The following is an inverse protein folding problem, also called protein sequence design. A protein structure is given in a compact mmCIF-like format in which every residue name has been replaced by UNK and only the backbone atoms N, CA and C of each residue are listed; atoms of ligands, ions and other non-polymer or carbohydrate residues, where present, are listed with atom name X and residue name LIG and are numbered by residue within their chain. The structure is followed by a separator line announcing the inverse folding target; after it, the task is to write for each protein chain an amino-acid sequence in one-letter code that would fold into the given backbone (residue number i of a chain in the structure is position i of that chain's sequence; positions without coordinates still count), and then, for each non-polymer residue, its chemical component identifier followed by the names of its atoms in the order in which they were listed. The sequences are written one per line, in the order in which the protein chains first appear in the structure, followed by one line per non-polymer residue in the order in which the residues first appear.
data_IF_115566057199
#
_entry.id   IF_115566057199
#
_cell.length_a   1.000
_cell.length_b   1.000
_cell.length_c   1.000
_cell.angle_alpha   90.00
_cell.angle_beta   90.00
_cell.angle_gamma   90.00
#
_symmetry.space_group_name_H-M   'P 1'
#
loop_
_entity.id
_entity.type
_entity.pdbx_description
1 polymer ?
#
# COMPACT_ATOMS: atom_id res chain seq x y z
N UNK A 1 -2.44 5.54 -17.19
CA UNK A 1 -2.36 4.67 -17.20
C UNK A 1 -1.58 3.95 -16.04
N UNK A 2 -2.38 3.24 -15.54
CA UNK A 2 -1.80 3.44 -13.94
C UNK A 2 -0.86 1.82 -13.29
N UNK A 3 0.20 2.52 -12.27
CA UNK A 3 0.81 1.61 -12.28
C UNK A 3 0.92 1.01 -10.97
N UNK A 4 1.44 -0.08 -10.84
CA UNK A 4 1.53 -1.04 -9.23
C UNK A 4 2.51 -1.44 -8.94
N UNK A 5 3.22 -1.37 -7.82
CA UNK A 5 4.45 -1.87 -7.70
C UNK A 5 4.37 -3.31 -6.34
N UNK A 6 4.30 -4.37 -6.85
CA UNK A 6 3.85 -5.43 -5.57
C UNK A 6 5.49 -5.64 -5.14
N UNK A 7 5.73 -5.52 -3.60
CA UNK A 7 6.89 -5.93 -3.27
C UNK A 7 6.69 -6.39 -1.63
N UNK A 8 7.80 -7.62 -1.42
CA UNK A 8 7.90 -7.56 -0.16
C UNK A 8 9.08 -7.02 0.54
N UNK A 9 8.93 -6.52 1.66
CA UNK A 9 10.19 -5.48 2.37
C UNK A 9 11.28 -6.58 3.11
N UNK A 10 10.80 -7.50 3.64
CA UNK A 10 11.46 -8.82 4.19
C UNK A 10 11.74 -8.25 5.59
N UNK A 11 11.02 -6.88 6.58
CA UNK A 11 11.34 -6.21 7.55
C UNK A 11 12.66 -5.81 7.42
N UNK A 12 13.14 -5.08 6.31
CA UNK A 12 14.21 -4.37 6.07
C UNK A 12 14.08 -2.91 6.05
N UNK A 13 15.01 -2.11 7.08
CA UNK A 13 14.68 -0.66 7.15
C UNK A 13 15.26 -0.08 5.76
N UNK A 14 16.47 -0.88 5.15
CA UNK A 14 17.40 -0.09 4.31
C UNK A 14 15.87 -0.20 3.32
N UNK A 15 15.26 -1.55 2.62
CA UNK A 15 14.47 -1.51 1.58
C UNK A 15 13.20 -0.66 1.57
N UNK A 16 12.52 -0.46 2.77
CA UNK A 16 11.39 0.61 2.87
C UNK A 16 12.10 1.98 2.76
N UNK A 17 13.86 2.30 3.53
CA UNK A 17 14.12 3.71 2.92
C UNK A 17 13.99 3.66 1.30
N UNK A 18 14.65 2.92 0.31
CA UNK A 18 14.90 2.99 -0.99
C UNK A 18 13.05 3.14 -1.71
N UNK A 19 12.40 2.29 -1.08
CA UNK A 19 11.10 2.57 -1.57
C UNK A 19 10.30 3.60 -1.81
N UNK A 20 10.12 4.68 -1.38
CA UNK A 20 10.00 5.96 -1.78
C UNK A 20 10.27 6.79 -2.85
N UNK A 21 11.99 6.35 -3.31
CA UNK A 21 12.82 6.75 -4.01
C UNK A 21 12.37 5.86 -5.45
N UNK A 22 12.14 4.78 -4.97
CA UNK A 22 11.85 4.25 -6.09
C UNK A 22 10.39 4.24 -6.61
N UNK A 23 9.49 4.55 -6.07
CA UNK A 23 8.04 4.77 -6.29
C UNK A 23 8.19 6.34 -7.01
N UNK A 24 8.89 7.34 -6.26
CA UNK A 24 8.77 8.39 -7.39
C UNK A 24 9.71 8.45 -8.35
N UNK A 25 10.65 7.31 -8.74
CA UNK A 25 11.38 7.54 -9.78
C UNK A 25 10.66 6.74 -10.67
N UNK A 26 9.29 6.07 -10.62
CA UNK A 26 8.89 4.92 -11.42
C UNK A 26 7.88 5.39 -11.74
N UNK A 27 7.68 6.42 -10.66
CA UNK A 27 6.29 7.01 -10.86
C UNK A 27 4.32 6.00 -10.44
N UNK A 28 4.98 5.35 -9.76
CA UNK A 28 4.34 4.31 -9.14
C UNK A 28 2.85 4.66 -8.55
N UNK A 29 1.97 4.72 -8.69
CA UNK A 29 0.55 4.92 -8.38
C UNK A 29 0.02 4.40 -7.23
N UNK A 30 0.28 3.09 -7.44
CA UNK A 30 -0.40 2.19 -6.19
C UNK A 30 0.93 1.36 -5.61
N UNK A 31 1.38 1.14 -4.50
CA UNK A 31 2.15 0.04 -3.92
C UNK A 31 1.44 -0.81 -2.72
N UNK A 32 2.08 -2.36 -2.89
CA UNK A 32 1.31 -3.10 -2.51
C UNK A 32 2.25 -3.52 -1.63
N UNK A 33 2.66 -4.18 -0.47
CA UNK A 33 3.67 -4.48 0.69
C UNK A 33 3.24 -5.24 1.26
N UNK A 34 4.22 -6.21 1.68
CA UNK A 34 4.31 -6.73 2.86
C UNK A 34 5.79 -7.20 3.39
N UNK A 35 5.70 -7.14 4.94
CA UNK A 35 6.71 -7.05 5.62
C UNK A 35 7.21 -5.77 5.80
N UNK A 36 6.27 -4.66 6.18
CA UNK A 36 6.87 -3.23 6.24
C UNK A 36 8.15 -3.31 7.61
N UNK A 37 9.24 -2.79 7.34
CA UNK A 37 9.66 -2.53 8.60
C UNK A 37 9.01 -1.40 9.46
N UNK A 38 8.13 -0.21 9.18
CA UNK A 38 7.37 0.41 9.78
C UNK A 38 6.52 1.24 9.06
N UNK A 39 5.20 1.22 9.91
CA UNK A 39 3.80 2.26 9.15
C UNK A 39 4.48 3.62 8.73
N UNK A 40 3.93 4.18 7.38
CA UNK A 40 4.62 5.56 7.67
C UNK A 40 3.64 5.87 8.12
N UNK A 41 3.64 7.84 8.31
CA UNK A 41 3.35 8.33 9.20
C UNK A 41 1.79 9.01 8.30
N UNK A 42 0.42 9.66 8.51
CA UNK A 42 -0.36 10.20 8.10
C UNK A 42 0.59 11.52 7.02
N UNK A 43 -0.49 11.55 6.24
CA UNK A 43 -2.06 11.30 6.11
C UNK A 43 -2.56 10.58 4.48
N UNK A 44 -3.51 9.74 5.16
CA UNK A 44 -4.62 8.93 4.76
C UNK A 44 -4.16 7.97 3.46
N UNK A 45 -2.83 7.54 3.54
CA UNK A 45 -2.39 7.49 1.49
C UNK A 45 -1.82 5.64 2.51
N UNK A 46 -1.47 5.59 3.10
CA UNK A 46 -0.91 4.74 3.86
C UNK A 46 -1.55 3.39 4.81
N UNK A 47 -2.05 2.23 3.91
CA UNK A 47 -3.00 1.56 4.54
C UNK A 47 -2.51 -0.03 5.18
N UNK A 48 -1.95 0.18 6.10
CA UNK A 48 -1.65 -0.99 6.73
C UNK A 48 -2.77 -2.35 6.99
N UNK A 49 -2.75 -3.41 7.47
CA UNK A 49 -3.24 -4.42 7.93
C UNK A 49 -3.15 -4.39 9.48
N UNK A 50 -4.28 -4.92 9.79
CA UNK A 50 -4.41 -5.22 11.70
C UNK A 50 -3.07 -5.42 12.07
N UNK A 51 -2.24 -6.18 11.81
CA UNK A 51 -0.87 -6.96 11.91
C UNK A 51 0.35 -6.05 11.65
N UNK A 52 -0.01 -4.98 10.93
CA UNK A 52 1.12 -3.87 10.67
C UNK A 52 1.89 -5.43 9.82
N UNK A 53 1.94 -6.37 9.40
CA UNK A 53 2.66 -6.67 8.07
C UNK A 53 2.69 -7.09 6.85
N UNK A 54 1.50 -6.46 6.25
CA UNK A 54 1.01 -5.83 5.13
C UNK A 54 0.39 -4.43 5.03
N UNK A 55 1.11 -3.63 3.70
CA UNK A 55 0.09 -1.87 3.33
C UNK A 55 -0.11 -2.07 2.39
N UNK A 56 -1.08 -1.22 1.60
CA UNK A 56 -0.90 -0.53 0.40
C UNK A 56 -1.12 0.74 1.05
N UNK A 57 0.16 1.60 -0.58
CA UNK A 57 0.23 2.73 -0.44
C UNK A 57 -0.23 3.39 -1.60
N UNK A 58 -0.87 4.36 -1.62
CA UNK A 58 -1.38 5.02 -2.46
C UNK A 58 -1.17 6.77 -2.44
N UNK A 59 -0.04 6.93 -3.88
CA UNK A 59 0.77 8.09 -4.23
C UNK A 59 -0.36 8.96 -4.37
N UNK A 60 -0.35 10.37 -4.02
CA UNK A 60 -1.28 11.41 -4.67
C UNK A 60 -2.53 11.81 -3.81
N UNK A 61 -2.69 11.48 -2.58
CA UNK A 61 -3.76 11.44 -1.45
C UNK A 61 -5.00 10.78 -2.31
N UNK A 62 -5.03 9.99 -2.93
CA UNK A 62 -6.17 9.65 -3.82
C UNK A 62 -6.87 8.75 -2.66
N UNK A 63 -8.26 9.13 -1.94
CA UNK A 63 -8.59 7.96 -0.62
C UNK A 63 -8.91 6.98 -1.53
N UNK A 64 -8.10 5.87 -1.21
CA UNK A 64 -8.78 4.40 -1.51
C UNK A 64 -9.57 4.26 -0.19
N UNK A 65 -11.00 3.77 -1.57
CA UNK A 65 -12.66 3.89 -1.23
C UNK A 65 -12.27 2.34 -0.19
N UNK A 66 -12.61 2.87 1.25
CA UNK A 66 -12.55 1.67 2.34
C UNK A 66 -13.81 0.70 1.84
N UNK A 67 -13.03 -0.24 1.96
CA UNK A 67 -14.56 -1.61 2.35
C UNK A 67 -16.08 -1.38 2.16
N UNK A 68 -16.43 -1.53 0.89
CA UNK A 68 -18.08 -1.26 0.74
C UNK A 68 -18.63 -1.85 2.13
N UNK A 69 -19.29 -1.16 3.05
CA UNK A 69 -20.37 -2.10 3.90
C UNK A 69 -21.31 -2.36 3.38
N UNK A 70 -21.57 -2.72 2.20
CA UNK A 70 -22.94 -3.27 0.98
C UNK A 70 -21.97 -4.22 0.32
N UNK A 71 -22.57 -5.12 0.96
CA UNK A 71 -22.01 -6.60 -0.46
C UNK A 71 -22.94 -6.21 -1.43
N UNK A 72 -22.19 -6.27 -2.09
CA UNK A 72 -22.34 -6.00 -3.69
C UNK A 72 -22.89 -7.79 -4.53
N UNK A 73 -23.78 -7.94 -4.75
CA UNK A 73 -23.98 -8.85 -5.84
C UNK A 73 -22.70 -9.42 -6.83
N UNK A 74 -22.10 -10.78 -7.07
CA UNK A 74 -20.96 -11.07 -7.50
C UNK A 74 -19.65 -10.65 -6.90
N UNK A 75 -19.72 -10.45 -5.84
CA UNK A 75 -18.33 -10.16 -4.75
C UNK A 75 -18.65 -11.32 -4.28
N UNK A 76 -17.55 -12.35 -4.43
CA UNK A 76 -17.32 -13.42 -3.09
C UNK A 76 -15.86 -13.59 -2.94
N UNK A 77 -16.45 -13.25 -1.26
CA UNK A 77 -14.85 -13.29 -0.81
C UNK A 77 -14.32 -14.51 -0.82
N UNK A 78 -13.28 -14.76 -0.81
CA UNK A 78 -12.57 -16.29 -0.85
C UNK A 78 -11.74 -16.01 0.61
#
# INVERSE_FOLDING_TARGET
MMRILQLNLNHCETAQDLLCDTINRLRIDVAILCEQFKNLAPPNTWLADADGQAAIWVQGGTPVQERPARVHPYFTWA
#
